data_IF_471111427109
#
_entry.id   IF_471111427109
#
_cell.length_a   1.000
_cell.length_b   1.000
_cell.length_c   1.000
_cell.angle_alpha   90.00
_cell.angle_beta   90.00
_cell.angle_gamma   90.00
#
_symmetry.space_group_name_H-M   'P 1'
#
loop_
_entity.id
_entity.type
_entity.pdbx_description
1 polymer ?
#
# COMPACT_ATOMS: atom_id res chain seq x y z
N UNK A 1 29.06 -7.59 50.46
CA UNK A 1 28.88 -8.47 48.56
C UNK A 1 28.13 -7.87 48.01
N UNK A 2 27.42 -6.89 48.33
CA UNK A 2 26.63 -6.63 46.98
C UNK A 2 27.32 -4.98 46.12
N UNK A 3 28.28 -4.38 47.07
CA UNK A 3 28.61 -3.08 46.12
C UNK A 3 29.60 -3.41 45.36
N UNK A 4 30.45 -4.44 45.56
CA UNK A 4 31.90 -4.72 44.71
C UNK A 4 30.74 -5.46 42.79
N UNK A 5 29.81 -6.01 42.73
CA UNK A 5 29.45 -6.47 41.99
C UNK A 5 28.48 -5.63 41.14
N UNK A 6 28.78 -4.05 41.51
CA UNK A 6 28.25 -3.16 40.75
C UNK A 6 28.74 -2.30 40.02
N UNK A 7 30.09 -2.20 41.24
CA UNK A 7 31.23 -1.22 40.71
C UNK A 7 31.98 -2.42 39.26
N UNK A 8 32.07 -3.22 39.35
CA UNK A 8 32.49 -4.40 38.37
C UNK A 8 31.57 -4.31 36.71
N UNK A 9 30.36 -4.26 37.50
CA UNK A 9 29.26 -4.15 36.36
C UNK A 9 29.89 -3.18 35.48
N UNK A 10 29.31 -1.93 36.62
CA UNK A 10 29.79 -0.42 35.81
C UNK A 10 31.37 -0.47 35.00
N UNK A 11 32.53 -0.67 35.22
CA UNK A 11 33.41 -0.76 34.99
C UNK A 11 33.62 -1.55 33.49
N UNK A 12 32.50 -2.80 33.45
CA UNK A 12 32.45 -3.22 32.26
C UNK A 12 31.75 -2.36 31.65
N UNK A 13 30.45 -2.08 31.63
CA UNK A 13 29.85 -1.67 30.80
C UNK A 13 30.92 -0.15 30.29
N UNK A 14 31.19 0.86 30.74
CA UNK A 14 31.87 1.68 30.59
C UNK A 14 33.15 1.47 30.08
N UNK A 15 33.71 0.12 30.23
CA UNK A 15 34.87 -0.65 29.16
C UNK A 15 33.91 -0.49 27.82
N UNK A 16 33.07 -1.17 27.67
CA UNK A 16 31.98 -1.39 26.26
C UNK A 16 31.66 -0.38 25.62
N UNK A 17 31.51 0.51 26.57
CA UNK A 17 31.22 2.14 25.84
C UNK A 17 31.84 2.39 25.49
N UNK A 18 33.33 2.76 25.74
CA UNK A 18 34.70 3.20 25.41
C UNK A 18 35.50 2.78 23.93
N UNK A 19 35.26 1.13 24.11
CA UNK A 19 35.57 0.32 22.87
C UNK A 19 34.53 0.42 21.93
N UNK A 20 33.41 0.85 22.06
CA UNK A 20 32.43 0.86 21.43
C UNK A 20 32.42 2.56 21.07
N UNK A 21 33.46 3.56 21.31
CA UNK A 21 33.35 5.10 20.85
C UNK A 21 32.96 5.54 19.29
N UNK A 22 33.20 4.40 18.47
CA UNK A 22 32.88 4.42 17.38
C UNK A 22 31.67 4.24 16.90
N UNK A 23 31.06 3.18 17.68
CA UNK A 23 29.35 3.51 17.55
C UNK A 23 28.44 4.53 17.16
N UNK A 24 29.26 5.67 17.75
CA UNK A 24 28.43 6.62 17.60
C UNK A 24 28.37 7.37 16.22
N UNK A 25 29.75 7.38 15.57
CA UNK A 25 30.21 7.87 14.51
C UNK A 25 29.69 6.87 13.44
N UNK A 26 29.91 5.52 13.68
CA UNK A 26 28.60 4.51 12.44
C UNK A 26 27.89 4.62 12.88
N UNK A 27 26.93 4.80 13.52
CA UNK A 27 25.26 4.89 13.94
C UNK A 27 24.80 6.23 13.15
N UNK A 28 25.92 7.74 13.62
CA UNK A 28 25.26 8.50 12.63
C UNK A 28 25.36 8.55 11.08
N UNK A 29 26.48 7.97 10.64
CA UNK A 29 26.91 7.87 9.27
C UNK A 29 25.49 6.93 8.53
N UNK A 30 25.58 5.66 8.99
CA UNK A 30 23.97 5.17 8.64
C UNK A 30 22.50 5.67 8.89
N UNK A 31 22.30 6.51 10.14
CA UNK A 31 21.38 7.35 10.02
C UNK A 31 20.83 8.11 8.78
N UNK A 32 22.63 8.67 8.62
CA UNK A 32 22.83 10.00 7.72
C UNK A 32 22.14 9.11 6.41
N UNK A 33 22.63 8.25 5.74
CA UNK A 33 22.98 6.99 4.66
C UNK A 33 21.09 6.90 4.53
N UNK A 34 20.73 6.81 5.83
CA UNK A 34 19.40 6.05 5.97
C UNK A 34 18.44 6.92 5.27
N UNK A 35 18.31 8.72 5.72
CA UNK A 35 17.80 9.33 5.80
C UNK A 35 17.85 10.29 4.12
N UNK A 36 19.46 9.92 3.88
CA UNK A 36 19.54 10.31 2.47
C UNK A 36 18.89 9.37 1.71
N UNK A 37 18.60 8.19 1.49
CA UNK A 37 18.25 7.26 0.98
C UNK A 37 16.35 7.55 0.96
N UNK A 38 16.19 7.46 2.02
CA UNK A 38 14.25 7.77 2.26
C UNK A 38 13.94 9.02 1.69
N UNK A 39 15.18 10.51 2.08
CA UNK A 39 14.58 11.53 1.04
C UNK A 39 14.78 11.48 -0.47
N UNK A 40 15.63 10.40 -1.30
CA UNK A 40 16.13 10.18 -2.65
C UNK A 40 14.57 9.58 -3.03
N UNK A 41 14.08 8.51 -2.46
CA UNK A 41 13.27 7.84 -2.54
C UNK A 41 11.64 8.58 -2.60
N UNK A 42 11.73 9.62 -1.20
CA UNK A 42 10.67 10.63 -1.86
C UNK A 42 10.99 11.71 -2.58
N UNK A 43 12.16 12.11 -2.98
CA UNK A 43 12.45 13.59 -4.07
C UNK A 43 12.68 13.25 -4.99
N UNK A 44 12.27 12.14 -5.94
CA UNK A 44 12.00 12.19 -7.24
C UNK A 44 10.36 12.80 -7.68
N UNK A 45 9.63 13.89 -7.78
CA UNK A 45 8.10 14.07 -8.18
C UNK A 45 7.85 13.66 -9.02
N UNK A 46 8.59 12.84 -10.12
CA UNK A 46 8.42 12.27 -11.41
C UNK A 46 8.40 11.22 -11.14
N UNK A 47 8.52 10.17 -10.46
CA UNK A 47 8.32 8.83 -10.19
C UNK A 47 7.06 8.46 -9.94
N UNK A 48 6.03 8.41 -10.54
CA UNK A 48 4.95 8.15 -11.16
C UNK A 48 4.77 6.50 -11.26
N UNK A 49 4.09 5.95 -10.35
CA UNK A 49 4.00 4.20 -9.96
C UNK A 49 2.75 4.30 -9.87
N UNK A 50 1.95 4.06 -9.78
CA UNK A 50 0.25 4.10 -9.55
C UNK A 50 -0.20 2.60 -9.35
N UNK A 51 -0.83 2.74 -8.24
CA UNK A 51 -1.49 1.50 -8.22
C UNK A 51 -2.81 1.76 -9.11
N UNK A 52 -3.37 0.77 -9.78
CA UNK A 52 -4.81 0.29 -10.47
C UNK A 52 -5.50 0.22 -9.38
N UNK A 53 -6.55 0.80 -8.48
CA UNK A 53 -7.76 0.44 -7.80
C UNK A 53 -8.82 0.24 -8.22
N UNK A 54 -9.73 -0.79 -7.94
CA UNK A 54 -11.10 -0.82 -8.22
C UNK A 54 -11.64 -0.89 -6.60
N UNK A 55 -12.57 -0.04 -6.35
CA UNK A 55 -13.36 -0.08 -4.83
C UNK A 55 -14.85 0.25 -5.37
N UNK A 56 -15.79 0.10 -4.47
CA UNK A 56 -17.28 -0.08 -4.46
C UNK A 56 -17.35 1.56 -4.63
N UNK A 57 -18.18 2.19 -5.26
CA UNK A 57 -18.91 3.20 -5.01
C UNK A 57 -19.48 3.99 -3.87
N UNK A 58 -19.91 3.06 -2.83
CA UNK A 58 -19.74 3.09 -1.55
C UNK A 58 -19.35 4.45 -1.16
N UNK A 59 -19.92 5.42 -0.35
CA UNK A 59 -19.31 6.54 0.29
C UNK A 59 -18.70 6.37 1.67
N UNK A 60 -18.94 5.18 1.63
CA UNK A 60 -18.06 5.02 3.25
C UNK A 60 -16.76 4.33 3.53
N UNK A 61 -16.63 3.73 1.85
CA UNK A 61 -15.32 3.56 2.01
C UNK A 61 -14.62 4.03 0.46
N UNK A 62 -14.00 5.46 0.66
CA UNK A 62 -13.21 5.95 -0.34
C UNK A 62 -11.47 5.59 -0.11
N UNK A 63 -11.33 5.05 -1.51
CA UNK A 63 -10.10 4.26 -1.29
C UNK A 63 -8.85 4.96 -1.08
N UNK A 64 -8.81 6.61 -1.01
CA UNK A 64 -7.62 7.02 -0.21
C UNK A 64 -7.87 7.37 0.81
N UNK A 65 -8.83 7.63 1.66
CA UNK A 65 -8.68 7.40 3.04
C UNK A 65 -8.97 6.34 3.74
N UNK A 66 -9.04 4.88 3.28
CA UNK A 66 -8.77 3.81 3.49
C UNK A 66 -7.41 3.35 3.94
N UNK A 67 -6.31 3.70 2.80
CA UNK A 67 -5.31 3.31 2.53
C UNK A 67 -4.48 4.73 2.34
N UNK A 68 -4.62 5.66 2.71
CA UNK A 68 -3.86 6.68 3.02
C UNK A 68 -3.45 7.28 1.51
N UNK A 69 -3.62 6.97 0.17
CA UNK A 69 -3.11 7.13 -1.06
C UNK A 69 -3.26 8.79 -0.91
N UNK A 70 -1.81 9.31 -1.72
CA UNK A 70 -1.88 10.24 -1.60
C UNK A 70 -1.80 10.76 -3.27
N UNK A 71 -2.20 11.88 -3.80
CA UNK A 71 -2.41 12.33 -5.24
C UNK A 71 -1.36 11.91 -5.71
N UNK A 72 -1.53 11.02 -7.08
CA UNK A 72 -0.44 10.40 -7.97
C UNK A 72 -0.07 8.82 -7.57
N UNK A 73 -0.79 8.41 -6.50
CA UNK A 73 -0.10 7.18 -5.80
C UNK A 73 -1.09 6.13 -6.44
N UNK A 74 -2.46 6.43 -6.86
CA UNK A 74 -3.51 5.43 -7.40
C UNK A 74 -3.93 5.94 -8.24
N UNK A 75 -4.48 4.96 -9.51
CA UNK A 75 -5.39 4.88 -10.96
C UNK A 75 -6.68 4.88 -10.14
N UNK A 76 -7.59 5.36 -10.05
CA UNK A 76 -8.76 4.57 -10.02
C UNK A 76 -10.29 4.23 -10.30
N UNK A 77 -10.73 3.16 -10.18
CA UNK A 77 -11.73 2.79 -10.85
C UNK A 77 -12.82 2.42 -9.87
N UNK A 78 -14.26 3.26 -10.12
CA UNK A 78 -15.00 3.38 -8.63
C UNK A 78 -16.61 2.80 -9.08
N UNK A 79 -16.85 1.67 -9.00
CA UNK A 79 -18.55 0.92 -9.83
C UNK A 79 -19.05 0.33 -8.33
N UNK A 80 -20.72 0.05 -8.46
CA UNK A 80 -21.22 -0.85 -7.89
C UNK A 80 -20.35 -1.99 -7.17
N UNK A 81 -20.44 -2.37 -6.31
CA UNK A 81 -19.91 -3.79 -5.76
C UNK A 81 -18.15 -3.97 -6.40
N UNK A 82 -17.39 -2.87 -6.58
CA UNK A 82 -15.81 -3.16 -7.20
C UNK A 82 -15.81 -3.85 -8.38
N UNK A 83 -16.50 -4.32 -9.21
CA UNK A 83 -16.75 -5.38 -10.49
C UNK A 83 -16.05 -4.97 -11.33
N UNK A 84 -15.11 -6.06 -11.50
CA UNK A 84 -14.61 -6.06 -13.00
C UNK A 84 -14.76 -7.38 -13.87
N UNK A 85 -15.69 -7.05 -14.58
CA UNK A 85 -16.09 -8.12 -16.09
C UNK A 85 -14.92 -8.61 -16.54
N UNK A 86 -15.87 -9.68 -17.14
CA UNK A 86 -14.58 -10.13 -18.16
C UNK A 86 -14.81 -9.14 -19.96
N UNK A 87 -13.62 -9.73 -20.04
CA UNK A 87 -13.32 -8.72 -21.41
C UNK A 87 -14.36 -9.00 -22.44
N UNK A 88 -15.38 -7.27 -22.54
CA UNK A 88 -15.93 -7.47 -23.93
C UNK A 88 -16.08 -5.77 -24.32
N UNK A 89 -15.58 -5.64 -25.66
CA UNK A 89 -15.33 -4.21 -26.19
C UNK A 89 -17.01 -3.51 -26.70
N UNK A 90 -17.76 -4.07 -26.42
CA UNK A 90 -19.11 -3.45 -26.31
C UNK A 90 -19.87 -3.29 -24.78
N UNK A 91 -19.72 -4.20 -24.44
CA UNK A 91 -20.42 -3.90 -22.90
C UNK A 91 -19.80 -3.30 -21.94
N UNK A 92 -18.97 -4.08 -21.70
CA UNK A 92 -17.65 -3.16 -20.69
C UNK A 92 -16.40 -2.38 -20.82
N UNK A 93 -16.64 -1.42 -22.05
CA UNK A 93 -15.69 -0.65 -22.75
C UNK A 93 -15.20 0.24 -21.32
N UNK A 94 -15.67 0.45 -20.78
CA UNK A 94 -15.04 1.73 -19.62
C UNK A 94 -14.37 1.22 -18.61
N UNK A 95 -14.71 0.37 -17.94
CA UNK A 95 -13.51 -1.06 -17.14
C UNK A 95 -12.41 -1.50 -18.18
N UNK A 96 -12.80 -1.76 -19.25
CA UNK A 96 -12.01 -2.13 -20.03
C UNK A 96 -10.52 -1.21 -20.94
N UNK A 97 -10.81 0.10 -21.04
CA UNK A 97 -10.22 0.76 -21.12
C UNK A 97 -9.52 1.62 -20.01
N UNK A 98 -10.27 1.45 -18.44
CA UNK A 98 -9.32 2.20 -17.47
C UNK A 98 -8.03 0.70 -17.08
N UNK A 99 -8.22 -0.53 -17.74
CA UNK A 99 -7.40 -1.50 -17.09
C UNK A 99 -6.13 -1.14 -18.47
N UNK A 100 -6.76 -0.84 -19.73
CA UNK A 100 -5.61 -0.68 -20.79
C UNK A 100 -4.95 0.14 -20.66
N UNK A 101 -5.60 1.39 -20.24
CA UNK A 101 -4.99 2.58 -19.99
C UNK A 101 -4.06 2.39 -18.51
N UNK A 102 -4.07 2.01 -17.68
CA UNK A 102 -3.71 1.76 -16.40
C UNK A 102 -2.16 1.25 -16.49
N UNK A 103 -2.46 -0.36 -17.74
CA UNK A 103 -1.43 -1.42 -17.62
C UNK A 103 -0.74 -1.08 -18.75
N UNK A 104 -0.93 -0.29 -20.46
CA UNK A 104 -0.14 -0.60 -20.99
C UNK A 104 0.31 1.48 -21.08
N UNK A 105 -0.25 2.00 -20.64
CA UNK A 105 -0.24 3.46 -20.85
C UNK A 105 0.80 4.00 -19.59
N UNK A 106 0.20 3.68 -18.28
CA UNK A 106 0.88 4.31 -16.88
C UNK A 106 1.40 3.31 -16.34
N UNK A 107 1.77 2.23 -16.98
CA UNK A 107 2.46 0.98 -16.11
C UNK A 107 2.61 0.66 -14.88
N UNK A 108 1.65 0.62 -14.80
CA UNK A 108 1.01 0.41 -13.06
C UNK A 108 1.69 -1.26 -13.20
N UNK A 109 2.55 -1.71 -12.06
CA UNK A 109 2.64 -2.72 -11.60
C UNK A 109 1.94 -3.75 -10.97
N UNK A 110 0.79 -2.47 -10.09
CA UNK A 110 -0.05 -3.36 -9.22
C UNK A 110 -1.60 -3.28 -9.24
N UNK A 111 -2.50 -4.36 -9.32
CA UNK A 111 -3.96 -3.99 -9.54
C UNK A 111 -4.84 -4.53 -8.59
N UNK A 112 -5.21 -3.86 -7.48
CA UNK A 112 -6.25 -4.50 -6.50
C UNK A 112 -7.51 -3.88 -6.44
N UNK A 113 -8.09 -5.14 -6.13
CA UNK A 113 -9.90 -4.93 -6.47
C UNK A 113 -10.05 -5.10 -4.61
N UNK A 114 -10.85 -4.45 -4.25
CA UNK A 114 -10.94 -3.72 -3.03
C UNK A 114 -12.52 -3.77 -2.36
N UNK A 115 -12.67 -5.21 -2.38
CA UNK A 115 -14.01 -5.58 -1.21
C UNK A 115 -14.48 -4.30 -0.25
N UNK A 116 -15.32 -4.82 -0.03
CA UNK A 116 -15.75 -3.94 1.57
C UNK A 116 -17.21 -4.65 2.12
N UNK A 117 -16.69 -4.71 3.52
CA UNK A 117 -18.09 -5.07 4.82
C UNK A 117 -19.54 -4.57 4.36
N UNK A 118 -20.11 -5.36 4.21
CA UNK A 118 -21.90 -4.73 4.05
C UNK A 118 -22.18 -3.55 2.85
N UNK A 119 -21.72 -4.49 1.82
CA UNK A 119 -21.83 -3.99 0.15
C UNK A 119 -23.17 -4.08 -0.38
N UNK A 120 -23.62 -2.90 -0.34
CA UNK A 120 -25.03 -2.61 -0.92
C UNK A 120 -25.26 -3.82 -2.10
N UNK A 121 -24.60 -3.56 -3.12
CA UNK A 121 -24.29 -4.32 -4.59
C UNK A 121 -24.12 -5.68 -4.16
N UNK A 122 -23.26 -6.43 -3.65
CA UNK A 122 -23.55 -7.86 -2.87
C UNK A 122 -24.69 -8.53 -2.51
N UNK A 123 -25.23 -7.61 -1.66
CA UNK A 123 -26.43 -7.83 -0.70
C UNK A 123 -27.52 -8.13 -1.62
N UNK A 124 -27.34 -7.32 -2.83
CA UNK A 124 -28.51 -7.44 -3.99
C UNK A 124 -28.44 -8.52 -4.67
N UNK A 125 -26.81 -8.79 -5.03
CA UNK A 125 -26.83 -10.04 -5.63
C UNK A 125 -27.09 -11.47 -5.11
N UNK A 126 -26.62 -11.41 -3.92
CA UNK A 126 -26.91 -12.34 -3.09
C UNK A 126 -28.57 -12.78 -2.66
N UNK A 127 -29.40 -11.37 -3.35
CA UNK A 127 -30.87 -11.83 -2.87
C UNK A 127 -31.26 -11.99 -4.16
N UNK A 128 -30.69 -12.26 -5.54
CA UNK A 128 -31.47 -13.19 -6.77
C UNK A 128 -31.40 -13.87 -6.23
N UNK A 129 -32.81 -14.79 -7.02
CA UNK A 129 -33.09 -16.53 -6.91
C UNK A 129 -31.64 -16.73 -8.41
N UNK A 130 -30.93 -18.22 -7.34
CA UNK A 130 -30.18 -18.94 -8.11
C UNK A 130 -30.51 -19.28 -9.46
N UNK A 131 -31.38 -19.55 -11.11
CA UNK A 131 -31.99 -19.67 -11.91
C UNK A 131 -31.36 -20.74 -12.64
N UNK A 132 -30.12 -20.91 -11.99
CA UNK A 132 -29.29 -21.93 -12.88
C UNK A 132 -28.82 -21.48 -14.38
N UNK A 133 -28.99 -20.11 -14.32
CA UNK A 133 -28.55 -19.53 -15.80
C UNK A 133 -27.62 -18.76 -15.94
N UNK A 134 -26.95 -18.63 -14.63
CA UNK A 134 -25.53 -17.46 -14.74
C UNK A 134 -24.24 -18.14 -14.98
N UNK A 135 -24.67 -19.32 -15.60
CA UNK A 135 -23.32 -20.08 -16.49
C UNK A 135 -22.77 -18.53 -17.74
N UNK A 136 -21.70 -18.13 -17.63
CA UNK A 136 -20.77 -17.15 -18.69
C UNK A 136 -19.62 -17.88 -18.48
#
# INVERSE_FOLDING_TARGET
MGSESYEEAIAALSKLLSEKADLGSVAAEKIKQVTAELEAAAADPTKFDPFLVFACSDSRVCPSHVLDFQPGEAFMVRNIANMVPPYDKKKHSGVGAAIEYAVLHLKVENIVVIGHSCCGGIKGLMSIPDDGTTAT
#
